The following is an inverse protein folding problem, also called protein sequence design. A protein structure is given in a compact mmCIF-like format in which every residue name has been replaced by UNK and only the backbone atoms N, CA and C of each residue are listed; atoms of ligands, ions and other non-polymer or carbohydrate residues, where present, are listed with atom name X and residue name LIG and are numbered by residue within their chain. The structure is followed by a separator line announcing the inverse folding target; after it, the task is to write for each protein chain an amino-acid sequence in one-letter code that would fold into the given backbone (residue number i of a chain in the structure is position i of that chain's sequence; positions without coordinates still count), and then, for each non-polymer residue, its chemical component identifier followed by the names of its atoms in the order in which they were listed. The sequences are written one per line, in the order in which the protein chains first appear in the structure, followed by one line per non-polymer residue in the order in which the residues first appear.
data_IF_877815184098
#
_entry.id   IF_877815184098
#
_cell.length_a   1.000
_cell.length_b   1.000
_cell.length_c   1.000
_cell.angle_alpha   90.00
_cell.angle_beta   90.00
_cell.angle_gamma   90.00
#
_symmetry.space_group_name_H-M   'P 1'
#
loop_
_entity.id
_entity.type
_entity.pdbx_description
1 polymer ?
#
# COMPACT_ATOMS: atom_id res chain seq x y z
N UNK A 1 -5.99 -1.71 13.10
CA UNK A 1 -6.67 -1.29 12.26
C UNK A 1 -5.71 -1.52 10.88
N UNK A 2 -5.64 -2.63 10.19
CA UNK A 2 -5.06 -2.22 8.93
C UNK A 2 -5.04 -1.90 7.95
N UNK A 3 -4.71 -1.22 6.52
CA UNK A 3 -4.76 -0.50 5.91
C UNK A 3 -4.48 -1.14 4.34
N UNK A 4 -4.65 -1.90 3.36
CA UNK A 4 -4.55 -2.35 2.34
C UNK A 4 -4.47 -1.98 0.83
N UNK A 5 -3.88 -1.09 0.21
CA UNK A 5 -4.29 -0.83 -0.94
C UNK A 5 -4.03 -1.82 -1.80
N UNK A 6 -4.79 -2.16 -2.74
CA UNK A 6 -4.89 -2.97 -4.05
C UNK A 6 -4.91 -2.54 -5.22
N UNK A 7 -4.32 -3.02 -6.13
CA UNK A 7 -3.73 -2.55 -7.56
C UNK A 7 -4.31 -3.56 -8.32
N UNK A 8 -4.83 -4.18 -8.98
CA UNK A 8 -5.22 -5.25 -9.79
C UNK A 8 -5.15 -5.10 -11.14
N UNK A 9 -4.02 -5.47 -11.99
CA UNK A 9 -4.16 -5.86 -13.00
C UNK A 9 -4.99 -6.61 -13.74
N UNK A 10 -5.22 -6.93 -14.88
CA UNK A 10 -6.26 -8.02 -15.54
C UNK A 10 -6.11 -9.55 -15.12
N UNK A 11 -6.87 -10.23 -14.51
CA UNK A 11 -7.01 -11.73 -13.84
C UNK A 11 -6.03 -11.69 -12.76
N UNK A 12 -5.77 -10.38 -11.99
CA UNK A 12 -4.75 -11.32 -10.34
C UNK A 12 -5.49 -10.76 -9.16
N UNK A 13 -6.76 -10.61 -9.16
CA UNK A 13 -7.44 -10.99 -7.87
C UNK A 13 -7.37 -12.15 -7.25
N UNK A 14 -6.66 -12.06 -6.16
CA UNK A 14 -6.30 -13.85 -5.81
C UNK A 14 -6.43 -13.02 -4.25
N UNK A 15 -7.51 -14.14 -3.66
CA UNK A 15 -7.61 -13.90 -1.78
C UNK A 15 -6.07 -14.38 -1.01
N UNK A 16 -5.71 -15.45 -1.81
CA UNK A 16 -4.16 -16.02 -1.62
C UNK A 16 -2.93 -14.82 -1.28
N UNK A 17 -3.42 -13.46 -2.18
CA UNK A 17 -2.41 -12.61 -2.69
C UNK A 17 -2.54 -11.59 -0.81
N UNK A 18 -3.91 -11.39 -0.40
CA UNK A 18 -4.36 -11.28 0.84
C UNK A 18 -3.50 -11.43 2.22
N UNK A 19 -2.82 -10.36 2.37
CA UNK A 19 -2.14 -10.84 4.13
C UNK A 19 -2.67 -11.39 5.04
N UNK A 20 -1.87 -12.47 5.71
CA UNK A 20 -2.63 -13.23 6.88
C UNK A 20 -3.00 -12.65 7.75
N UNK A 21 -2.62 -11.37 8.12
CA UNK A 21 -4.14 -10.09 9.07
C UNK A 21 -5.32 -10.12 8.86
N UNK A 22 -5.53 -10.28 7.84
CA UNK A 22 -7.34 -10.09 7.21
C UNK A 22 -8.22 -11.58 8.02
N UNK A 23 -7.43 -12.45 8.16
CA UNK A 23 -7.96 -13.53 8.96
C UNK A 23 -7.72 -13.23 10.31
N UNK A 24 -7.05 -12.75 11.11
CA UNK A 24 -6.56 -12.39 12.48
C UNK A 24 -7.56 -12.00 13.28
N UNK A 25 -8.27 -11.23 13.18
CA UNK A 25 -9.64 -10.89 13.63
C UNK A 25 -9.71 -9.03 13.60
N UNK A 26 -8.58 -8.39 13.17
CA UNK A 26 -7.94 -7.39 13.43
C UNK A 26 -9.11 -6.54 12.20
N UNK A 27 -9.52 -5.61 12.53
CA UNK A 27 -10.12 -4.67 11.30
C UNK A 27 -9.52 -4.79 10.49
N UNK A 28 -9.54 -4.22 9.02
CA UNK A 28 -8.30 -4.35 7.97
C UNK A 28 -9.76 -3.68 6.97
N UNK A 29 -8.76 -2.61 6.35
CA UNK A 29 -9.61 -1.61 5.05
C UNK A 29 -8.33 -2.42 4.33
N UNK A 30 -9.88 -3.13 3.49
CA UNK A 30 -8.86 -3.05 1.58
C UNK A 30 -9.69 -2.10 0.73
N UNK A 31 -8.75 -1.19 -0.05
CA UNK A 31 -9.82 -0.26 -0.84
C UNK A 31 -8.26 -0.04 -2.25
N UNK A 32 -8.83 -0.44 -3.04
CA UNK A 32 -8.13 0.15 -4.16
C UNK A 32 -8.66 0.06 -5.85
N UNK A 33 -7.52 0.25 -6.70
CA UNK A 33 -8.27 -0.56 -8.49
C UNK A 33 -8.72 -2.02 -8.68
N UNK A 34 -9.29 -2.74 -8.46
CA UNK A 34 -9.97 -4.03 -8.55
C UNK A 34 -10.00 -4.41 -9.65
N UNK A 35 -10.14 -3.50 -10.80
CA UNK A 35 -10.85 -3.77 -11.78
C UNK A 35 -12.06 -4.68 -12.46
N UNK A 36 -12.79 -4.59 -10.97
CA UNK A 36 -13.78 -5.72 -10.37
C UNK A 36 -14.87 -5.47 -11.37
N UNK A 37 -15.73 -6.02 -12.43
CA UNK A 37 -17.35 -5.88 -12.80
C UNK A 37 -18.02 -7.27 -12.19
N UNK A 38 -19.41 -7.35 -11.85
CA UNK A 38 -20.29 -8.02 -11.74
C UNK A 38 -21.42 -7.33 -11.30
N UNK A 39 -22.45 -8.26 -12.09
CA UNK A 39 -23.64 -7.34 -11.79
C UNK A 39 -24.16 -7.07 -10.81
N UNK A 40 -23.87 -7.42 -9.43
CA UNK A 40 -23.91 -7.77 -7.96
C UNK A 40 -22.90 -6.56 -7.38
N UNK A 41 -22.25 -5.70 -8.43
CA UNK A 41 -21.29 -4.73 -7.81
C UNK A 41 -21.67 -3.28 -8.64
N UNK A 42 -22.57 -3.63 -9.77
CA UNK A 42 -23.00 -2.39 -10.28
C UNK A 42 -23.93 -2.87 -11.37
N UNK A 43 -25.01 -2.19 -11.72
CA UNK A 43 -25.89 -2.14 -12.42
C UNK A 43 -25.31 -1.92 -14.08
N UNK A 44 -25.39 -3.38 -15.17
CA UNK A 44 -25.50 -3.64 -16.20
C UNK A 44 -23.84 -3.50 -16.54
N UNK A 45 -23.07 -3.98 -15.52
CA UNK A 45 -21.83 -3.89 -15.53
C UNK A 45 -21.55 -5.80 -16.75
N UNK A 46 -20.89 -5.59 -17.86
CA UNK A 46 -20.29 -7.00 -18.20
C UNK A 46 -19.48 -7.87 -16.93
N UNK A 47 -20.06 -8.84 -16.01
CA UNK A 47 -19.32 -9.61 -15.45
C UNK A 47 -17.93 -9.90 -15.74
N UNK A 48 -16.71 -9.83 -15.02
CA UNK A 48 -15.30 -10.02 -15.10
C UNK A 48 -14.77 -10.88 -14.30
N UNK A 49 -13.70 -11.48 -14.96
CA UNK A 49 -13.41 -12.75 -13.04
C UNK A 49 -12.72 -12.16 -12.46
N UNK A 50 -12.27 -10.79 -12.08
CA UNK A 50 -12.01 -10.02 -11.15
C UNK A 50 -13.43 -9.79 -10.22
N UNK A 51 -14.60 -9.82 -10.74
CA UNK A 51 -15.63 -9.42 -10.18
C UNK A 51 -16.15 -11.03 -9.48
N UNK A 52 -16.01 -12.09 -10.35
CA UNK A 52 -16.39 -12.76 -10.01
C UNK A 52 -15.64 -13.64 -8.77
N UNK A 53 -14.23 -13.68 -8.49
CA UNK A 53 -13.72 -13.46 -7.53
C UNK A 53 -13.83 -12.75 -6.48
N UNK A 54 -14.17 -11.30 -6.16
CA UNK A 54 -14.52 -10.24 -5.68
C UNK A 54 -16.19 -10.38 -4.65
N UNK A 55 -16.57 -10.77 -5.58
CA UNK A 55 -18.48 -11.35 -4.73
C UNK A 55 -17.93 -12.97 -4.11
N UNK A 56 -17.30 -13.42 -4.89
CA UNK A 56 -16.77 -15.44 -3.72
C UNK A 56 -16.21 -14.53 -2.70
N UNK A 57 -15.39 -13.84 -2.64
CA UNK A 57 -14.20 -13.45 -1.33
C UNK A 57 -15.84 -12.84 -0.87
N UNK A 58 -16.66 -11.78 -0.97
CA UNK A 58 -17.37 -11.49 0.07
C UNK A 58 -18.74 -12.65 0.18
N UNK A 59 -18.74 -13.45 -0.05
CA UNK A 59 -19.31 -14.77 0.17
C UNK A 59 -18.92 -15.45 1.13
N UNK A 60 -17.25 -15.82 1.33
CA UNK A 60 -16.71 -16.81 1.71
C UNK A 60 -16.09 -15.61 2.92
N UNK A 61 -16.43 -14.39 3.39
CA UNK A 61 -16.13 -13.30 4.39
C UNK A 61 -17.37 -12.77 4.63
N UNK A 62 -18.16 -13.32 5.74
CA UNK A 62 -19.23 -12.44 5.61
C UNK A 62 -19.25 -11.56 6.54
N UNK A 63 -18.28 -11.39 7.61
CA UNK A 63 -17.53 -10.52 8.50
C UNK A 63 -17.20 -8.89 7.29
N UNK A 64 -16.74 -9.36 6.06
CA UNK A 64 -16.65 -8.38 4.87
C UNK A 64 -17.35 -7.84 4.65
N UNK A 65 -16.72 -6.33 4.14
CA UNK A 65 -18.55 -5.45 3.84
C UNK A 65 -17.51 -4.48 3.12
N UNK A 66 -18.51 -4.08 1.49
CA UNK A 66 -18.19 -2.88 0.59
C UNK A 66 -18.94 -1.95 1.39
N UNK A 67 -17.64 -0.91 0.98
CA UNK A 67 -18.33 0.42 1.24
C UNK A 67 -18.65 1.41 0.03
N UNK A 68 -19.16 2.38 0.67
CA UNK A 68 -19.62 3.66 -0.57
C UNK A 68 -20.89 2.97 -1.16
N UNK A 69 -21.33 4.28 -2.25
CA UNK A 69 -22.29 4.26 -3.20
C UNK A 69 -22.21 3.13 -4.59
N UNK A 70 -22.97 2.82 -5.10
CA UNK A 70 -23.12 2.28 -6.68
C UNK A 70 -21.87 4.18 -7.48
N UNK A 71 -21.73 4.81 -7.55
CA UNK A 71 -21.55 5.97 -7.87
C UNK A 71 -19.97 5.30 -8.69
N UNK A 72 -20.07 5.70 -10.11
CA UNK A 72 -18.58 5.64 -10.89
C UNK A 72 -17.20 5.97 -10.28
N UNK A 73 -16.39 5.38 -10.64
CA UNK A 73 -15.09 5.87 -10.24
C UNK A 73 -14.29 5.86 -11.16
N UNK A 74 -14.60 5.67 -12.78
CA UNK A 74 -14.00 6.59 -13.90
C UNK A 74 -15.06 7.12 -14.72
N UNK A 75 -14.30 7.42 -15.51
CA UNK A 75 -14.97 9.32 -16.22
C UNK A 75 -15.97 8.33 -17.09
N UNK A 76 -15.39 7.24 -17.77
CA UNK A 76 -15.96 6.57 -18.68
C UNK A 76 -17.17 5.24 -18.14
N UNK A 77 -17.24 5.79 -16.76
CA UNK A 77 -18.84 4.69 -15.95
C UNK A 77 -18.33 3.89 -15.81
N UNK A 78 -18.87 3.55 -14.74
CA UNK A 78 -18.67 1.94 -14.03
C UNK A 78 -17.99 2.02 -12.90
N UNK A 79 -17.85 1.00 -12.05
CA UNK A 79 -17.38 1.10 -10.68
C UNK A 79 -15.81 -0.03 -10.87
N UNK A 80 -14.66 0.27 -10.68
CA UNK A 80 -13.18 -0.46 -11.05
C UNK A 80 -12.86 -0.07 -9.24
N UNK A 81 -12.62 1.10 -8.61
CA UNK A 81 -12.48 0.90 -7.58
C UNK A 81 -13.10 0.41 -6.60
N UNK A 82 -12.98 -0.04 -5.27
CA UNK A 82 -13.58 -0.62 -4.38
C UNK A 82 -13.12 -0.92 -2.99
N UNK A 83 -13.61 -0.23 -1.76
CA UNK A 83 -13.42 -0.16 -0.70
C UNK A 83 -13.79 -1.35 0.34
N UNK A 84 -13.40 -2.20 1.41
CA UNK A 84 -13.79 -3.12 1.82
C UNK A 84 -13.46 -3.26 3.55
N UNK A 85 -14.27 -3.31 4.19
CA UNK A 85 -14.01 -3.77 5.73
C UNK A 85 -13.89 -4.79 5.68
N UNK A 86 -13.33 -5.43 6.64
CA UNK A 86 -12.88 -6.91 6.95
C UNK A 86 -13.14 -6.45 8.81
N UNK A 87 -13.68 -7.96 9.31
CA UNK A 87 -13.75 -7.92 10.75
C UNK A 87 -14.67 -6.70 11.14
N UNK A 88 -15.24 -6.03 11.35
CA UNK A 88 -15.84 -5.43 11.01
C UNK A 88 -16.95 -5.18 12.22
N UNK A 89 -16.66 -5.05 13.52
CA UNK A 89 -17.44 -5.10 14.66
C UNK A 89 -18.53 -3.25 15.09
N UNK A 90 -19.29 -3.37 13.26
CA UNK A 90 -20.01 -2.03 13.59
C UNK A 90 -19.96 -0.59 13.57
N UNK A 91 -18.47 -0.25 13.49
CA UNK A 91 -18.23 1.22 13.31
C UNK A 91 -18.49 1.84 12.32
N UNK A 92 -19.69 2.48 11.94
CA UNK A 92 -20.03 2.90 11.12
C UNK A 92 -19.18 4.34 10.44
N UNK A 93 -18.81 3.88 9.32
CA UNK A 93 -17.73 4.37 8.12
C UNK A 93 -18.09 4.80 6.94
N UNK A 94 -18.13 5.97 6.38
CA UNK A 94 -18.36 6.57 5.25
C UNK A 94 -17.33 6.47 4.30
N UNK A 95 -17.85 6.14 2.92
CA UNK A 95 -17.13 6.08 1.94
C UNK A 95 -18.19 7.22 0.59
N UNK A 96 -16.80 8.19 0.27
CA UNK A 96 -17.60 9.03 -1.17
C UNK A 96 -16.70 8.72 -2.39
N UNK A 97 -17.32 9.11 -3.25
CA UNK A 97 -16.15 9.45 -4.24
C UNK A 97 -15.95 10.91 -4.54
N UNK A 98 -15.13 11.13 -4.69
CA UNK A 98 -14.29 12.83 -4.99
C UNK A 98 -13.62 12.72 -6.37
N UNK A 99 -14.65 13.29 -6.98
CA UNK A 99 -14.67 13.79 -8.45
C UNK A 99 -13.45 15.31 -8.95
N UNK A 100 -13.00 15.77 -8.02
CA UNK A 100 -12.07 16.83 -8.34
C UNK A 100 -10.45 16.67 -8.76
N UNK A 101 -10.33 15.13 -8.53
CA UNK A 101 -8.95 14.91 -9.04
C UNK A 101 -8.47 14.84 -10.44
N UNK A 102 -7.25 15.13 -11.13
CA UNK A 102 -7.08 15.56 -12.33
C UNK A 102 -6.70 14.31 -13.02
N UNK A 103 -7.48 13.08 -12.73
CA UNK A 103 -7.40 11.51 -13.34
C UNK A 103 -8.82 11.14 -13.94
N UNK A 104 -8.64 10.07 -14.80
CA UNK A 104 -9.62 8.79 -15.62
C UNK A 104 -10.60 8.31 -14.67
N UNK A 105 -9.52 8.22 -12.89
CA UNK A 105 -10.45 7.60 -12.07
C UNK A 105 -10.35 9.02 -11.17
N UNK A 106 -12.08 8.59 -10.36
CA UNK A 106 -12.23 9.30 -9.32
C UNK A 106 -11.61 8.46 -8.43
N UNK A 107 -11.04 9.59 -7.21
CA UNK A 107 -10.44 8.89 -5.88
C UNK A 107 -11.67 8.45 -4.82
N UNK A 108 -12.04 7.78 -3.87
CA UNK A 108 -12.63 7.42 -3.18
C UNK A 108 -11.86 7.85 -1.32
N UNK A 109 -12.70 8.86 -0.90
CA UNK A 109 -12.69 9.15 0.09
C UNK A 109 -12.98 8.07 1.88
N UNK A 110 -12.54 7.71 2.64
CA UNK A 110 -12.85 6.94 3.68
C UNK A 110 -12.69 7.56 4.84
N UNK A 111 -14.06 7.56 5.80
CA UNK A 111 -13.81 7.76 7.20
C UNK A 111 -13.95 7.03 7.76
N UNK A 112 -13.26 6.68 8.66
CA UNK A 112 -13.80 5.69 9.65
C UNK A 112 -13.44 6.18 10.99
N UNK A 113 -14.62 5.78 12.21
CA UNK A 113 -14.49 6.07 13.44
C UNK A 113 -13.29 5.15 14.10
N UNK A 114 -12.05 5.84 14.06
CA UNK A 114 -11.07 4.79 15.02
C UNK A 114 -10.58 5.39 16.08
N UNK A 115 -11.03 4.69 17.10
CA UNK A 115 -10.02 5.01 18.68
C UNK A 115 -9.05 5.62 18.34
N UNK A 116 -8.68 6.54 18.55
CA UNK A 116 -6.86 6.71 18.47
C UNK A 116 -6.35 6.51 19.43
N UNK A 117 -5.71 4.80 18.39
CA UNK A 117 -4.41 4.67 19.22
C UNK A 117 -3.49 5.43 18.74
N UNK A 118 -2.69 5.34 19.98
CA UNK A 118 -1.21 6.36 20.11
C UNK A 118 -0.93 5.22 18.92
N UNK A 119 -0.37 5.40 17.63
CA UNK A 119 1.07 4.55 16.92
C UNK A 119 2.06 5.34 17.30
N UNK A 120 3.19 4.44 17.85
CA UNK A 120 4.39 4.60 18.12
C UNK A 120 5.12 4.29 17.19
N UNK A 121 4.98 5.09 15.98
CA UNK A 121 6.10 5.11 15.17
C UNK A 121 7.32 5.16 15.67
N UNK A 122 8.07 3.92 15.71
CA UNK A 122 9.51 4.19 16.25
C UNK A 122 9.95 4.59 14.57
N UNK A 123 10.12 5.68 14.38
CA UNK A 123 10.41 6.85 13.41
C UNK A 123 11.90 6.72 13.01
N UNK A 124 12.70 5.86 12.84
CA UNK A 124 13.96 5.44 12.56
C UNK A 124 14.53 6.11 12.11
N UNK A 125 15.06 7.61 12.61
CA UNK A 125 15.39 8.68 11.91
C UNK A 125 17.01 8.62 10.98
N UNK A 126 16.59 8.17 9.44
CA UNK A 126 17.55 8.32 8.74
C UNK A 126 17.72 9.98 8.55
N UNK A 127 19.36 9.58 8.74
CA UNK A 127 20.15 10.88 8.90
C UNK A 127 21.22 10.92 7.88
N UNK A 128 21.16 11.63 6.33
CA UNK A 128 22.39 11.19 5.38
C UNK A 128 22.94 12.61 5.66
N UNK A 129 24.33 12.72 6.06
CA UNK A 129 25.57 13.79 5.91
C UNK A 129 25.53 14.46 4.79
N UNK A 130 25.69 15.66 4.98
CA UNK A 130 25.40 16.67 3.38
C UNK A 130 26.46 16.08 2.67
N UNK A 131 27.90 15.92 3.31
CA UNK A 131 29.35 14.89 2.23
C UNK A 131 29.10 13.47 1.63
N UNK A 132 28.46 13.63 2.12
CA UNK A 132 27.51 11.76 1.21
C UNK A 132 26.45 11.66 0.68
N UNK A 133 25.90 12.74 0.33
CA UNK A 133 24.70 13.44 -0.76
C UNK A 133 24.66 12.16 -2.05
N UNK A 134 26.11 12.77 -2.58
CA UNK A 134 26.51 12.35 -3.92
C UNK A 134 26.82 10.93 -4.03
N UNK A 135 27.01 10.19 -3.07
CA UNK A 135 27.82 8.68 -2.71
C UNK A 135 25.97 8.27 -2.60
N UNK A 136 25.08 8.45 -1.81
CA UNK A 136 23.69 7.50 -1.53
C UNK A 136 23.26 7.93 -2.67
N UNK A 137 23.39 8.94 -3.28
CA UNK A 137 22.20 9.32 -4.96
C UNK A 137 23.03 8.21 -5.76
N UNK A 138 24.01 8.09 -6.10
CA UNK A 138 24.75 6.92 -6.99
C UNK A 138 24.73 5.44 -6.40
N UNK A 139 24.69 5.32 -5.40
CA UNK A 139 24.00 3.55 -4.94
C UNK A 139 22.98 3.98 -5.10
N UNK A 140 21.84 4.87 -4.69
CA UNK A 140 20.48 4.25 -4.77
C UNK A 140 19.84 4.31 -6.34
N UNK A 141 20.77 4.78 -7.10
CA UNK A 141 20.40 4.91 -8.75
C UNK A 141 20.79 4.03 -9.39
N UNK A 142 22.07 3.44 -8.79
CA UNK A 142 22.66 2.25 -9.15
C UNK A 142 21.62 1.11 -8.77
N UNK A 143 21.36 0.51 -7.90
CA UNK A 143 20.11 -0.34 -7.24
C UNK A 143 19.03 -0.18 -8.05
N UNK A 144 18.87 1.31 -8.55
CA UNK A 144 17.02 1.54 -8.96
C UNK A 144 16.96 0.83 -10.50
N UNK A 145 18.51 0.89 -11.39
CA UNK A 145 18.71 0.50 -12.75
C UNK A 145 18.78 -1.04 -12.43
N UNK A 146 19.10 -1.50 -11.33
CA UNK A 146 19.18 -2.95 -11.62
C UNK A 146 18.20 -4.12 -10.32
N UNK A 147 17.00 -2.97 -10.53
CA UNK A 147 15.56 -3.72 -9.62
C UNK A 147 14.97 -4.45 -10.79
N UNK A 148 14.68 -5.07 -10.45
CA UNK A 148 13.43 -5.69 -11.18
C UNK A 148 11.90 -5.75 -10.70
N UNK A 149 11.00 -4.99 -10.94
CA UNK A 149 9.54 -4.68 -10.27
C UNK A 149 8.85 -5.92 -10.30
N UNK A 150 8.62 -6.68 -9.28
CA UNK A 150 7.80 -7.78 -9.00
C UNK A 150 6.31 -7.06 -8.55
N UNK A 151 5.97 -6.14 -7.69
CA UNK A 151 4.90 -5.22 -7.49
C UNK A 151 5.50 -4.31 -6.52
N UNK A 152 4.15 -3.20 -6.17
CA UNK A 152 4.14 -2.15 -5.35
C UNK A 152 5.06 -2.17 -4.16
N UNK A 153 4.47 -3.14 -3.20
CA UNK A 153 4.36 -2.98 -1.89
C UNK A 153 5.91 -3.53 -1.74
N UNK A 154 6.55 -4.43 -2.28
CA UNK A 154 8.18 -4.83 -2.40
C UNK A 154 8.84 -4.24 -2.92
N UNK A 155 8.48 -3.16 -3.88
CA UNK A 155 9.18 -1.87 -4.22
C UNK A 155 9.89 -1.00 -3.57
N UNK A 156 8.68 -0.89 -2.31
CA UNK A 156 8.65 0.06 -1.23
C UNK A 156 9.45 -0.44 -0.25
N UNK A 157 9.47 -2.10 0.06
CA UNK A 157 10.22 -2.61 1.42
C UNK A 157 11.42 -2.77 0.98
N UNK A 158 11.91 -2.59 -0.79
CA UNK A 158 13.41 -2.95 -0.78
C UNK A 158 13.70 -2.04 -1.09
N UNK A 159 12.85 -0.62 -1.73
CA UNK A 159 13.64 0.71 -1.54
C UNK A 159 14.11 0.87 -0.31
N UNK A 160 13.20 0.72 0.75
CA UNK A 160 13.53 0.68 2.05
C UNK A 160 14.73 0.53 2.66
N UNK A 161 14.74 -0.80 2.77
CA UNK A 161 16.15 -1.81 2.87
C UNK A 161 17.62 -1.35 2.06
N UNK A 162 17.22 -0.77 0.71
CA UNK A 162 18.35 -0.52 -0.09
C UNK A 162 18.72 1.06 0.97
N UNK A 163 17.65 2.00 1.30
CA UNK A 163 17.88 2.85 1.63
C UNK A 163 19.52 2.75 3.13
N UNK A 164 18.48 2.17 4.02
CA UNK A 164 19.14 1.25 5.17
C UNK A 164 20.41 0.98 5.01
N UNK A 165 20.66 0.57 3.87
CA UNK A 165 21.95 -0.40 3.68
C UNK A 165 22.75 1.03 3.30
N UNK A 166 22.59 1.91 2.34
CA UNK A 166 23.70 2.57 2.12
C UNK A 166 24.37 3.63 3.52
N UNK A 167 23.36 3.78 4.18
CA UNK A 167 23.36 4.78 5.47
C UNK A 167 24.44 4.00 6.45
N UNK A 168 23.74 2.71 6.55
CA UNK A 168 24.56 1.85 7.38
C UNK A 168 26.42 1.71 7.10
N UNK A 169 26.49 1.34 5.85
CA UNK A 169 27.59 1.75 5.37
C UNK A 169 28.62 2.87 5.30
N UNK A 170 27.70 3.70 5.53
CA UNK A 170 28.32 5.07 5.64
C UNK A 170 28.70 5.05 7.60
N UNK A 171 28.08 4.38 7.75
CA UNK A 171 28.18 4.99 9.38
C UNK A 171 29.70 3.97 9.65
N UNK A 172 29.34 2.83 9.07
CA UNK A 172 30.57 1.74 9.64
C UNK A 172 32.27 2.56 9.02
N UNK A 173 32.22 3.07 7.80
CA UNK A 173 33.39 3.58 7.09
C UNK A 173 33.84 5.01 8.07
N UNK A 174 32.60 5.67 8.73
CA UNK A 174 33.21 7.33 9.49
C UNK A 174 34.28 6.39 10.96
N UNK A 175 33.14 4.99 11.31
CA UNK A 175 33.99 4.31 12.78
C UNK A 175 35.65 3.87 12.59
N UNK A 176 35.40 3.54 11.33
CA UNK A 176 36.76 2.83 10.79
C UNK A 176 37.93 4.00 10.58
N UNK A 177 37.41 5.02 9.59
CA UNK A 177 38.35 6.18 9.75
C UNK A 177 38.96 7.12 11.00
N UNK A 178 37.52 6.83 11.90
CA UNK A 178 38.21 7.57 13.24
C UNK A 178 39.20 7.21 13.87
N UNK A 179 39.20 5.80 13.53
CA UNK A 179 39.69 4.89 14.43
C UNK A 179 41.46 4.42 14.14
N UNK A 180 41.59 4.95 12.44
CA UNK A 180 42.65 5.10 12.16
C UNK A 180 43.95 6.23 12.74
N UNK A 181 42.51 7.66 12.39
CA UNK A 181 43.52 8.81 12.89
C UNK A 181 43.86 8.99 14.35
N UNK A 182 43.36 8.34 15.06
CA UNK A 182 44.05 8.25 16.69
C UNK A 182 45.12 7.29 16.60
N UNK A 183 45.23 6.40 16.08
CA UNK A 183 46.17 5.32 16.24
C UNK A 183 47.82 5.98 15.39
N UNK A 184 47.08 7.45 14.68
CA UNK A 184 48.85 7.76 13.82
C UNK A 184 49.09 8.85 14.63
N UNK A 185 48.52 9.71 15.93
CA UNK A 185 48.94 10.77 16.66
C UNK A 185 49.34 10.36 18.30
N UNK A 186 49.35 8.64 18.50
CA UNK A 186 50.24 8.36 19.41
C UNK A 186 51.93 7.90 18.86
#
# INVERSE_FOLDING_TARGET
MNVINLYVSSNCFGVTALPDPIFQGVMTLVAGDLNARHRSLESGGKTNVNGTRLVQFLSDFPQARLMGSQEPTHIQGGRLDYACLVNHQGAPGICNVISDLLSDHFAIGIRLPLTKRKVYYDRKRLSLPKDKVDHFISKISLWYANYRPTCIDKFYHDMAYAIETVLCDNQRNQRATKQRYTKSRG
#
